data_IF_496309496056
#
_entry.id   IF_496309496056
#
_cell.length_a   1.000
_cell.length_b   1.000
_cell.length_c   1.000
_cell.angle_alpha   90.00
_cell.angle_beta   90.00
_cell.angle_gamma   90.00
#
_symmetry.space_group_name_H-M   'P 1'
#
loop_
_entity.id
_entity.type
_entity.pdbx_description
1 polymer ?
#
# COMPACT_ATOMS: atom_id res chain seq x y z
N UNK A 1 -9.25 1.26 3.83
CA UNK A 1 -9.00 1.17 2.80
C UNK A 1 -7.87 2.03 2.64
N UNK A 2 -7.14 2.05 1.31
CA UNK A 2 -5.83 2.75 1.45
C UNK A 2 -6.48 4.15 1.33
N UNK A 3 -5.64 5.45 2.15
CA UNK A 3 -5.71 6.54 2.08
C UNK A 3 -5.47 7.50 0.89
N UNK A 4 -5.31 7.04 -0.23
CA UNK A 4 -5.07 7.86 -1.59
C UNK A 4 -5.65 6.87 -2.51
N UNK A 5 -6.12 5.76 -2.62
CA UNK A 5 -6.74 5.14 -4.05
C UNK A 5 -7.97 4.40 -3.87
N UNK A 6 -8.13 4.37 -2.74
CA UNK A 6 -9.59 3.86 -1.73
C UNK A 6 -9.33 2.30 -2.16
N UNK A 7 -8.71 1.54 -2.57
CA UNK A 7 -8.45 -0.34 -2.35
C UNK A 7 -8.60 -0.21 -1.35
N UNK A 8 -8.82 -1.78 -0.99
CA UNK A 8 -8.79 -2.32 -0.06
C UNK A 8 -7.52 -2.66 0.95
N UNK A 9 -6.61 -2.16 2.01
CA UNK A 9 -5.62 -2.68 2.40
C UNK A 9 -5.63 -4.14 2.77
N UNK A 10 -4.67 -4.95 2.68
CA UNK A 10 -4.53 -6.43 3.24
C UNK A 10 -4.22 -6.48 4.03
N UNK A 11 -4.35 -7.37 5.28
CA UNK A 11 -3.73 -7.55 6.54
C UNK A 11 -2.22 -7.92 6.88
N UNK A 12 -1.71 -6.65 7.86
CA UNK A 12 -0.28 -6.88 7.94
C UNK A 12 0.42 -6.20 7.08
N UNK A 13 0.31 -4.96 6.87
CA UNK A 13 0.87 -4.14 5.86
C UNK A 13 2.62 -3.88 6.16
N UNK A 14 3.32 -4.38 7.12
CA UNK A 14 4.23 -4.43 7.30
C UNK A 14 4.60 -2.82 7.54
N UNK A 15 6.20 -3.00 8.81
CA UNK A 15 6.33 -1.55 9.06
C UNK A 15 6.81 -0.55 7.84
N UNK A 16 7.29 -0.75 6.92
CA UNK A 16 7.52 0.13 5.73
C UNK A 16 6.76 0.80 5.19
N UNK A 17 5.39 -0.25 4.76
CA UNK A 17 4.03 0.67 4.35
C UNK A 17 3.86 1.92 5.86
N UNK A 18 3.58 1.72 6.96
CA UNK A 18 3.10 2.37 8.23
C UNK A 18 4.18 3.45 8.22
N UNK A 19 5.16 3.58 8.15
CA UNK A 19 6.67 4.48 8.04
C UNK A 19 6.48 5.64 6.63
N UNK A 20 5.64 4.56 5.54
CA UNK A 20 5.82 5.71 4.84
C UNK A 20 4.41 6.61 4.67
N UNK A 21 3.62 5.63 4.84
CA UNK A 21 2.27 6.46 5.00
C UNK A 21 1.96 7.40 5.91
N UNK A 22 2.70 7.11 7.29
CA UNK A 22 3.15 8.06 8.24
C UNK A 22 4.01 9.56 7.96
N UNK A 23 4.91 9.46 7.15
CA UNK A 23 5.41 10.53 6.02
C UNK A 23 4.57 11.03 5.15
N UNK A 24 3.87 10.28 4.31
CA UNK A 24 3.09 10.92 3.30
C UNK A 24 1.56 11.54 3.85
N UNK A 25 1.67 11.08 5.29
CA UNK A 25 0.26 11.76 5.61
C UNK A 25 0.48 13.68 6.57
N UNK A 26 1.74 13.69 7.01
CA UNK A 26 2.22 14.79 7.19
C UNK A 26 2.50 15.88 5.89
N UNK A 27 2.29 15.58 4.61
CA UNK A 27 2.49 16.49 3.38
C UNK A 27 0.95 16.28 2.28
N UNK A 28 -0.01 15.22 3.21
CA UNK A 28 -1.38 15.29 2.50
C UNK A 28 -2.12 16.18 3.06
N UNK A 29 -3.35 16.16 1.83
CA UNK A 29 -4.61 17.48 2.25
C UNK A 29 -5.63 16.39 3.05
N UNK A 30 -6.33 16.16 3.62
CA UNK A 30 -7.52 15.49 4.05
C UNK A 30 -8.57 15.93 2.38
N UNK A 31 -9.19 14.91 1.95
CA UNK A 31 -10.12 15.04 1.01
C UNK A 31 -10.55 13.66 1.15
N UNK A 32 -11.81 13.70 1.99
CA UNK A 32 -12.30 12.67 2.28
C UNK A 32 -13.42 12.62 1.26
N UNK A 33 -13.99 11.21 0.84
CA UNK A 33 -15.12 11.10 -0.03
C UNK A 33 -16.25 10.34 0.50
N UNK A 34 -17.24 9.78 0.21
CA UNK A 34 -18.28 9.00 0.48
C UNK A 34 -17.75 7.76 0.56
N UNK A 35 -17.05 7.33 0.03
CA UNK A 35 -16.39 5.38 -0.27
C UNK A 35 -15.48 5.97 0.62
N UNK A 36 -14.37 6.35 0.61
CA UNK A 36 -13.53 6.73 1.69
C UNK A 36 -13.31 8.11 2.72
N UNK A 37 -14.00 7.83 3.78
CA UNK A 37 -13.86 9.04 4.56
C UNK A 37 -12.28 9.29 5.09
N UNK A 38 -11.72 8.22 4.86
CA UNK A 38 -10.00 8.22 5.46
C UNK A 38 -9.35 9.21 3.93
N UNK A 39 -10.14 9.80 2.75
CA UNK A 39 -8.70 9.52 1.55
C UNK A 39 -8.11 11.57 2.14
N UNK A 40 -7.37 11.07 1.26
CA UNK A 40 -5.89 11.67 1.57
C UNK A 40 -5.50 12.10 0.13
N UNK A 41 -5.44 14.01 -0.20
CA UNK A 41 -4.87 14.01 -1.73
C UNK A 41 -3.77 13.99 -1.38
N UNK A 42 -2.88 13.82 -2.34
CA UNK A 42 -1.61 13.99 -2.60
C UNK A 42 -1.18 13.94 -4.00
N UNK A 43 0.27 14.73 -4.40
CA UNK A 43 0.64 14.34 -5.66
C UNK A 43 0.48 13.18 -6.33
N UNK A 44 0.51 12.42 -7.58
CA UNK A 44 0.17 10.92 -7.33
C UNK A 44 1.52 10.94 -7.69
N UNK A 45 2.74 10.74 -7.22
CA UNK A 45 4.25 10.79 -7.82
C UNK A 45 4.76 10.07 -6.39
N UNK A 46 3.94 11.02 -5.49
CA UNK A 46 3.98 10.73 -4.06
C UNK A 46 3.09 9.40 -3.33
N UNK A 47 1.62 9.41 -3.70
CA UNK A 47 0.88 8.59 -3.35
C UNK A 47 1.05 6.90 -4.04
N UNK A 48 2.08 7.09 -4.96
CA UNK A 48 2.33 5.77 -5.55
C UNK A 48 3.27 4.92 -5.22
N UNK A 49 4.08 5.27 -4.12
CA UNK A 49 4.67 4.49 -3.28
C UNK A 49 4.07 3.61 -2.30
N UNK A 50 2.87 4.25 -1.43
CA UNK A 50 2.04 4.28 -0.68
C UNK A 50 1.58 2.73 -1.55
N UNK A 51 0.40 3.22 -2.34
CA UNK A 51 0.21 2.32 -3.34
C UNK A 51 0.54 0.84 -3.70
N UNK A 52 1.75 1.12 -4.29
CA UNK A 52 2.42 0.08 -4.69
C UNK A 52 3.08 -1.09 -3.83
N UNK A 53 3.34 -0.60 -2.34
CA UNK A 53 4.03 -1.66 -1.11
C UNK A 53 2.42 -1.77 -1.03
N UNK A 54 1.22 -1.62 -0.53
CA UNK A 54 -0.08 -2.56 -0.18
C UNK A 54 -0.32 -3.55 -1.19
N UNK A 55 -0.18 -3.14 -2.62
CA UNK A 55 -0.60 -3.98 -3.80
C UNK A 55 0.27 -4.98 -3.95
N UNK A 56 1.46 -4.65 -4.10
CA UNK A 56 2.47 -5.96 -3.87
C UNK A 56 2.24 -6.80 -2.60
N UNK A 57 2.50 -6.61 -1.23
CA UNK A 57 1.62 -6.95 0.00
C UNK A 57 0.50 -8.56 -0.39
N UNK A 58 -0.86 -7.37 -0.86
CA UNK A 58 -2.30 -7.84 -1.24
C UNK A 58 -1.56 -8.91 -2.35
N UNK A 59 -1.05 -8.45 -3.05
CA UNK A 59 -0.48 -10.11 -4.10
C UNK A 59 0.22 -11.11 -3.42
N UNK A 60 1.21 -10.78 -2.95
CA UNK A 60 1.89 -11.52 -1.98
C UNK A 60 0.73 -12.52 -1.30
N UNK A 61 0.07 -12.16 -0.18
CA UNK A 61 -0.78 -12.51 0.54
C UNK A 61 -1.76 -13.41 -0.27
N UNK A 62 -2.38 -12.96 -2.10
CA UNK A 62 -3.20 -13.99 -2.86
C UNK A 62 -2.52 -15.39 -3.08
N UNK A 63 -0.95 -15.14 -3.60
CA UNK A 63 -0.27 -16.03 -3.69
C UNK A 63 0.21 -17.08 -2.68
N UNK A 64 0.09 -16.93 -1.60
CA UNK A 64 -0.05 -17.58 -0.74
C UNK A 64 -0.87 -18.63 -0.26
N UNK A 65 -2.26 -17.67 -0.11
CA UNK A 65 -3.79 -17.93 -0.37
C UNK A 65 -3.67 -19.03 -1.13
N UNK A 66 -2.96 -19.22 -2.64
CA UNK A 66 -3.29 -20.03 -3.68
C UNK A 66 -2.58 -20.93 -4.04
N UNK A 67 -1.59 -21.31 -2.53
CA UNK A 67 -0.74 -22.19 -2.47
C UNK A 67 0.45 -22.52 -3.79
N UNK A 68 0.13 -21.19 -4.61
CA UNK A 68 1.40 -20.76 -5.49
C UNK A 68 2.63 -20.60 -4.91
N UNK A 69 3.57 -21.15 -4.13
CA UNK A 69 4.55 -20.42 -3.38
C UNK A 69 5.60 -21.01 -4.82
N UNK A 70 5.55 -19.92 -5.92
CA UNK A 70 7.03 -19.61 -6.82
C UNK A 70 7.44 -18.40 -6.40
N UNK A 71 9.04 -18.95 -5.26
CA UNK A 71 10.02 -18.26 -4.82
C UNK A 71 10.45 -17.07 -5.56
N UNK A 72 9.14 -15.60 -4.87
CA UNK A 72 9.92 -14.65 -5.45
C UNK A 72 10.75 -14.36 -4.46
N UNK A 73 12.24 -14.42 -5.20
CA UNK A 73 13.58 -14.14 -4.45
C UNK A 73 13.37 -12.89 -3.50
N UNK A 74 13.82 -13.07 -1.91
CA UNK A 74 13.91 -12.21 -1.13
C UNK A 74 15.26 -11.39 -1.59
N UNK A 75 15.92 -12.09 -2.28
CA UNK A 75 17.42 -10.98 -2.42
C UNK A 75 17.49 -11.20 -4.00
N UNK A 76 17.88 -9.97 -4.73
CA UNK A 76 18.37 -9.69 -5.79
C UNK A 76 19.94 -9.41 -5.94
N UNK A 77 21.20 -10.47 -5.58
CA UNK A 77 22.30 -10.04 -5.73
C UNK A 77 22.48 -9.61 -7.31
N UNK A 78 23.13 -8.18 -7.27
CA UNK A 78 24.06 -7.02 -7.96
C UNK A 78 25.44 -8.07 -8.59
#
# INVERSE_FOLDING_TARGET
LCPFCDEALPENLGAKYHNTVATLKELATPDPTPANPHHLHLPLTRSITACTLHRSKARLLAMQASGHVDAFPESIDF
#
